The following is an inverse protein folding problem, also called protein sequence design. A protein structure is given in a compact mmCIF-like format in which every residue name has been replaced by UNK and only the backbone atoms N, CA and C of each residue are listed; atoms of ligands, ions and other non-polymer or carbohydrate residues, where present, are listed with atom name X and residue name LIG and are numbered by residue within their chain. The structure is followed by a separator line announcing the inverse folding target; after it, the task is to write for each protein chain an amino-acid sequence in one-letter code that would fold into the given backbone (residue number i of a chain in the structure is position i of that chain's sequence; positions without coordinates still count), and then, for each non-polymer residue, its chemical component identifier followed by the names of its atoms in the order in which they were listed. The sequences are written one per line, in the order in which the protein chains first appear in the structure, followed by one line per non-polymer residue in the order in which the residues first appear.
data_IF_807385911718
#
_entry.id   IF_807385911718
#
_cell.length_a   1.000
_cell.length_b   1.000
_cell.length_c   1.000
_cell.angle_alpha   90.00
_cell.angle_beta   90.00
_cell.angle_gamma   90.00
#
_symmetry.space_group_name_H-M   'P 1'
#
loop_
_entity.id
_entity.type
_entity.pdbx_description
1 polymer ?
#
# COMPACT_ATOMS: atom_id res chain seq x y z
N UNK A 1 -0.86 -28.53 -42.87
CA UNK A 1 -0.10 -28.53 -41.77
C UNK A 1 -0.62 -29.39 -40.53
N UNK A 2 0.35 -30.17 -39.65
CA UNK A 2 0.26 -31.66 -39.31
C UNK A 2 -0.10 -30.70 -37.58
N UNK A 3 -0.92 -31.43 -37.34
CA UNK A 3 -1.34 -31.05 -35.38
C UNK A 3 0.17 -30.90 -35.00
N UNK A 4 1.58 -31.34 -35.27
CA UNK A 4 2.93 -31.42 -34.88
C UNK A 4 3.05 -29.92 -35.01
N UNK A 5 2.61 -29.44 -35.76
CA UNK A 5 3.64 -27.80 -36.72
C UNK A 5 2.61 -27.30 -35.87
N UNK A 6 1.17 -27.08 -35.71
CA UNK A 6 0.49 -26.19 -34.81
C UNK A 6 0.93 -25.89 -33.45
N UNK A 7 1.18 -27.39 -32.81
CA UNK A 7 1.78 -27.05 -31.56
C UNK A 7 3.11 -26.57 -31.19
N UNK A 8 4.11 -26.61 -32.09
CA UNK A 8 5.08 -26.23 -32.60
C UNK A 8 5.13 -24.31 -32.59
N UNK A 9 4.32 -23.63 -33.51
CA UNK A 9 4.26 -22.26 -34.10
C UNK A 9 3.48 -21.87 -32.34
N UNK A 10 2.66 -22.73 -31.75
CA UNK A 10 1.91 -21.83 -30.64
C UNK A 10 2.98 -21.81 -29.59
N UNK A 11 4.08 -23.20 -29.67
CA UNK A 11 5.29 -23.44 -28.33
C UNK A 11 6.22 -22.13 -28.80
N UNK A 12 6.27 -21.82 -30.05
CA UNK A 12 7.66 -20.74 -30.56
C UNK A 12 6.92 -19.50 -30.24
N UNK A 13 5.52 -19.47 -30.22
CA UNK A 13 4.98 -17.58 -29.95
C UNK A 13 4.60 -17.93 -28.48
N UNK A 14 4.22 -18.22 -27.09
CA UNK A 14 4.52 -18.79 -26.34
C UNK A 14 5.47 -17.91 -25.84
N UNK A 15 7.01 -18.36 -25.98
CA UNK A 15 8.17 -18.07 -25.61
C UNK A 15 8.56 -17.09 -25.89
N UNK A 16 8.60 -16.95 -27.21
CA UNK A 16 8.49 -15.48 -27.87
C UNK A 16 8.02 -14.41 -26.86
N UNK A 17 6.76 -14.43 -26.50
CA UNK A 17 5.93 -13.43 -25.92
C UNK A 17 6.51 -13.31 -24.44
N UNK A 18 7.01 -14.91 -23.44
CA UNK A 18 7.42 -14.47 -22.60
C UNK A 18 8.62 -14.28 -22.31
N UNK A 19 9.36 -13.97 -23.39
CA UNK A 19 10.75 -13.47 -23.75
C UNK A 19 10.68 -11.79 -23.67
N UNK A 20 9.73 -11.67 -24.51
CA UNK A 20 9.38 -9.92 -24.82
C UNK A 20 8.59 -9.34 -23.23
N UNK A 21 7.80 -10.09 -22.88
CA UNK A 21 7.55 -9.67 -21.33
C UNK A 21 8.57 -9.85 -20.42
N UNK A 22 9.57 -10.28 -20.38
CA UNK A 22 10.53 -10.17 -19.49
C UNK A 22 11.72 -9.13 -19.61
N UNK A 23 11.99 -9.09 -21.12
CA UNK A 23 12.93 -7.66 -21.43
C UNK A 23 12.14 -6.65 -21.63
N UNK A 24 10.37 -6.98 -21.46
CA UNK A 24 10.20 -5.21 -21.22
C UNK A 24 10.10 -4.81 -19.97
N UNK A 25 9.84 -6.06 -19.37
CA UNK A 25 10.30 -5.73 -17.68
C UNK A 25 10.98 -5.28 -17.16
N UNK A 26 11.94 -5.54 -17.48
CA UNK A 26 13.63 -5.12 -16.82
C UNK A 26 14.02 -3.83 -17.42
N UNK A 27 13.08 -3.57 -18.91
CA UNK A 27 13.57 -2.10 -19.49
C UNK A 27 12.48 -1.33 -18.34
N UNK A 28 11.37 -1.83 -18.37
CA UNK A 28 10.53 -0.65 -17.64
C UNK A 28 10.89 -0.63 -16.37
N UNK A 29 11.98 -1.27 -15.93
CA UNK A 29 12.27 -1.45 -14.36
C UNK A 29 13.60 -0.22 -14.06
N UNK A 30 14.16 -0.86 -15.19
CA UNK A 30 15.26 0.33 -14.90
C UNK A 30 15.11 1.85 -15.53
N UNK A 31 14.16 2.13 -16.29
CA UNK A 31 13.73 3.12 -17.16
C UNK A 31 12.61 4.47 -16.21
N UNK A 32 11.74 3.30 -15.58
CA UNK A 32 10.64 3.97 -14.71
C UNK A 32 11.11 3.91 -13.30
N UNK A 33 11.67 2.99 -12.90
CA UNK A 33 12.28 2.56 -11.30
C UNK A 33 11.38 1.44 -10.57
N UNK A 34 10.29 0.92 -11.64
CA UNK A 34 9.66 -0.03 -11.41
C UNK A 34 8.26 0.43 -10.48
N UNK A 35 6.83 -0.66 -10.31
CA UNK A 35 6.10 -0.58 -8.92
C UNK A 35 6.55 0.00 -7.69
N UNK A 36 7.83 0.00 -7.38
CA UNK A 36 8.54 0.56 -6.00
C UNK A 36 9.48 1.11 -6.16
N UNK A 37 10.33 1.47 -7.28
CA UNK A 37 11.01 2.20 -7.20
C UNK A 37 11.86 3.74 -6.21
N UNK A 38 10.52 4.32 -5.72
CA UNK A 38 10.67 5.20 -5.00
C UNK A 38 10.86 4.31 -3.84
N UNK A 39 10.52 3.39 -3.12
CA UNK A 39 10.41 2.89 -2.27
C UNK A 39 11.66 2.11 -1.96
N UNK A 40 12.63 1.68 -3.15
CA UNK A 40 13.74 0.86 -2.79
C UNK A 40 14.81 2.15 -3.09
N UNK A 41 14.55 3.69 -3.76
CA UNK A 41 15.40 4.58 -3.43
C UNK A 41 15.52 5.41 -1.95
N UNK A 42 14.49 5.07 -1.34
CA UNK A 42 14.17 5.66 0.22
C UNK A 42 14.84 4.62 0.77
N UNK A 43 14.59 3.09 0.83
CA UNK A 43 15.78 2.47 1.67
C UNK A 43 17.34 2.55 1.58
N UNK A 44 17.24 2.58 0.35
CA UNK A 44 18.66 2.74 -0.16
C UNK A 44 19.65 4.39 0.62
N UNK A 45 18.69 5.31 0.55
CA UNK A 45 19.98 6.75 0.72
C UNK A 45 19.16 7.03 2.29
N UNK A 46 17.92 6.50 2.82
CA UNK A 46 17.47 6.83 3.96
C UNK A 46 16.58 7.96 3.54
N UNK A 47 15.42 8.40 4.58
CA UNK A 47 13.98 9.21 4.46
C UNK A 47 14.88 10.65 4.35
N UNK A 48 15.34 11.56 5.31
CA UNK A 48 16.19 12.47 4.76
C UNK A 48 16.81 12.93 3.20
N UNK A 49 17.61 11.80 2.84
CA UNK A 49 18.33 12.07 1.74
C UNK A 49 17.96 11.93 0.87
N UNK A 50 16.27 11.01 0.83
CA UNK A 50 15.38 10.60 -0.50
C UNK A 50 14.59 11.83 -0.75
N UNK A 51 14.18 12.85 0.51
CA UNK A 51 13.58 14.35 0.31
C UNK A 51 14.52 15.05 -0.15
N UNK A 52 15.82 15.05 0.26
CA UNK A 52 16.83 16.37 -0.27
C UNK A 52 17.35 16.19 -1.80
N UNK A 53 17.17 14.78 -2.13
CA UNK A 53 17.19 14.29 -3.37
C UNK A 53 16.27 14.53 -4.54
N UNK A 54 14.73 14.75 -3.91
CA UNK A 54 13.72 14.74 -4.53
C UNK A 54 13.62 16.56 -4.77
N UNK A 55 13.98 17.11 -3.56
CA UNK A 55 13.71 19.04 -3.81
C UNK A 55 15.20 19.55 -4.56
N UNK A 56 16.01 18.38 -4.87
CA UNK A 56 17.02 18.79 -5.58
C UNK A 56 16.69 18.86 -7.36
N UNK A 57 16.20 17.64 -7.38
CA UNK A 57 15.43 17.40 -8.99
C UNK A 57 14.46 18.10 -8.91
N UNK A 58 13.78 18.98 -8.22
CA UNK A 58 12.32 19.81 -8.49
C UNK A 58 13.17 20.96 -8.63
N UNK A 59 14.23 21.41 -7.94
CA UNK A 59 14.04 22.95 -7.57
C UNK A 59 15.60 23.53 -8.18
N UNK A 60 16.52 22.11 -8.65
CA UNK A 60 17.87 22.91 -9.18
C UNK A 60 18.89 22.79 -7.95
N UNK A 61 18.89 22.42 -6.60
CA UNK A 61 19.82 22.64 -5.67
C UNK A 61 21.14 22.32 -5.89
N UNK A 62 22.38 23.36 -5.16
CA UNK A 62 23.71 22.98 -5.56
C UNK A 62 23.86 22.31 -4.79
N UNK A 63 25.12 21.38 -4.64
CA UNK A 63 25.56 20.49 -3.87
C UNK A 63 26.06 20.96 -2.42
N UNK A 64 25.80 22.22 -2.35
CA UNK A 64 26.11 22.96 -1.12
C UNK A 64 25.08 22.91 -0.47
N UNK A 65 23.67 23.96 -0.91
CA UNK A 65 22.17 23.58 -0.72
C UNK A 65 21.69 22.10 -0.01
N UNK A 66 21.73 21.11 -0.47
CA UNK A 66 21.64 19.77 -0.48
C UNK A 66 22.44 18.94 0.59
N UNK A 67 23.50 19.94 0.93
CA UNK A 67 24.24 18.87 2.41
C UNK A 67 23.51 19.78 3.58
N UNK A 68 23.81 21.20 3.64
CA UNK A 68 23.16 22.22 4.26
C UNK A 68 22.04 21.66 4.68
N UNK A 69 20.94 21.20 3.51
CA UNK A 69 19.60 21.00 3.77
C UNK A 69 19.42 19.39 5.31
N UNK A 70 19.95 18.43 4.33
CA UNK A 70 20.13 17.39 5.00
C UNK A 70 20.18 17.41 6.13
N UNK A 71 20.61 17.79 6.83
CA UNK A 71 20.26 18.09 9.06
C UNK A 71 19.10 18.18 8.83
N UNK A 72 18.88 19.37 8.21
CA UNK A 72 17.37 19.70 8.65
C UNK A 72 16.07 19.38 8.49
N UNK A 73 16.13 18.26 7.04
CA UNK A 73 14.98 17.71 7.21
C UNK A 73 15.30 16.24 8.45
N UNK A 74 16.43 16.03 8.08
CA UNK A 74 16.61 14.84 9.90
C UNK A 74 16.12 15.13 11.15
N UNK A 75 16.06 16.37 11.22
CA UNK A 75 15.59 17.18 12.55
C UNK A 75 13.93 17.29 12.49
N UNK A 76 13.65 17.27 11.07
CA UNK A 76 12.02 17.03 10.96
C UNK A 76 11.45 15.87 10.75
N UNK A 77 12.21 14.99 10.88
CA UNK A 77 11.72 13.68 10.79
C UNK A 77 11.64 13.07 12.08
N UNK A 78 12.86 13.25 12.85
CA UNK A 78 12.86 12.87 14.18
C UNK A 78 12.15 13.53 15.22
N UNK A 79 11.69 15.07 14.81
CA UNK A 79 10.65 16.00 15.65
C UNK A 79 9.33 15.41 15.89
N UNK A 80 8.88 15.39 14.24
CA UNK A 80 7.54 14.85 14.29
C UNK A 80 7.74 13.37 14.37
N UNK A 81 8.41 12.70 14.10
CA UNK A 81 8.26 10.85 14.99
C UNK A 81 8.19 11.36 16.28
N UNK A 82 8.72 12.04 17.22
CA UNK A 82 8.35 12.11 18.62
C UNK A 82 6.94 12.61 19.07
N UNK A 83 6.73 13.57 18.17
CA UNK A 83 4.84 14.31 18.12
C UNK A 83 4.61 13.36 17.93
N UNK A 84 4.57 12.49 17.04
CA UNK A 84 3.69 11.34 16.61
C UNK A 84 3.64 10.10 17.69
N UNK A 85 4.35 10.24 18.54
CA UNK A 85 4.18 9.41 20.23
C UNK A 85 3.11 9.32 20.96
N UNK A 86 2.95 10.26 21.29
CA UNK A 86 1.36 10.16 21.83
C UNK A 86 -0.19 9.77 21.33
N UNK A 87 -0.12 10.43 20.13
CA UNK A 87 -0.93 10.19 19.01
C UNK A 87 -0.95 8.58 18.80
N UNK A 88 -0.18 7.81 18.75
CA UNK A 88 0.02 6.70 18.59
C UNK A 88 -0.49 5.21 20.05
N UNK A 89 -0.16 6.47 20.70
CA UNK A 89 -0.77 5.68 22.20
C UNK A 89 -1.54 5.55 22.39
N UNK A 90 -2.40 6.71 22.20
CA UNK A 90 -3.95 6.81 21.61
C UNK A 90 -4.73 6.38 21.31
N UNK A 91 -4.27 6.16 19.68
CA UNK A 91 -4.53 5.46 19.13
C UNK A 91 -5.18 3.71 19.16
N UNK A 92 -3.75 3.37 19.60
CA UNK A 92 -3.82 1.80 20.07
C UNK A 92 -4.95 1.57 21.89
N UNK A 93 -5.23 2.34 22.37
CA UNK A 93 -6.12 2.57 23.31
C UNK A 93 -6.95 2.51 23.02
N UNK A 94 -7.39 3.12 22.04
CA UNK A 94 -8.68 3.74 21.09
C UNK A 94 -9.11 2.24 20.64
N UNK A 95 -8.32 1.80 19.92
CA UNK A 95 -7.97 0.18 19.12
C UNK A 95 -8.58 -0.85 20.01
N UNK A 96 -7.72 -0.92 21.45
CA UNK A 96 -8.10 -1.90 21.81
C UNK A 96 -9.63 -1.93 23.27
N UNK A 97 -9.67 -0.60 23.73
CA UNK A 97 -10.80 -0.33 23.96
C UNK A 97 -12.21 -0.87 23.01
N UNK A 98 -12.25 -0.50 21.71
CA UNK A 98 -13.10 -1.22 20.94
C UNK A 98 -13.25 -2.38 20.42
N UNK A 99 -12.06 -2.98 20.31
CA UNK A 99 -11.80 -4.77 20.08
C UNK A 99 -12.31 -5.51 21.19
N UNK A 100 -12.11 -4.94 22.23
CA UNK A 100 -13.32 -5.37 23.41
C UNK A 100 -14.60 -5.24 23.43
N UNK A 101 -14.85 -3.96 23.19
CA UNK A 101 -16.59 -4.09 23.40
C UNK A 101 -16.95 -4.80 22.06
N UNK A 102 -16.18 -5.11 20.83
CA UNK A 102 -16.64 -6.18 19.88
C UNK A 102 -16.65 -7.28 20.10
N UNK A 103 -15.69 -7.90 21.05
CA UNK A 103 -15.56 -8.87 21.46
C UNK A 103 -16.91 -9.38 22.47
N UNK A 104 -17.72 -8.56 22.88
CA UNK A 104 -18.60 -8.37 24.15
C UNK A 104 -19.89 -9.20 23.39
N UNK A 105 -19.95 -8.40 22.10
CA UNK A 105 -21.04 -8.52 21.32
C UNK A 105 -21.11 -10.19 20.97
N UNK A 106 -20.22 -10.50 20.35
CA UNK A 106 -19.40 -11.57 19.72
C UNK A 106 -20.57 -13.15 20.30
N UNK A 107 -20.53 -14.01 19.34
CA UNK A 107 -20.22 -15.69 19.92
C UNK A 107 -18.84 -15.99 20.76
N UNK A 108 -18.69 -17.33 21.39
CA UNK A 108 -17.53 -17.42 21.67
C UNK A 108 -16.70 -18.18 20.58
N UNK A 109 -17.79 -18.90 19.73
CA UNK A 109 -16.78 -19.08 18.12
C UNK A 109 -16.43 -18.49 17.48
N UNK A 110 -17.48 -17.05 17.43
CA UNK A 110 -17.15 -15.85 16.60
C UNK A 110 -15.57 -15.30 17.12
N UNK A 111 -15.52 -15.05 18.49
CA UNK A 111 -14.72 -14.44 19.33
C UNK A 111 -13.36 -14.69 19.25
N UNK A 112 -12.96 -16.51 18.71
CA UNK A 112 -12.09 -16.91 18.88
C UNK A 112 -11.62 -16.43 17.19
N UNK A 113 -12.61 -16.74 16.06
CA UNK A 113 -12.25 -16.37 15.03
C UNK A 113 -12.05 -14.91 14.46
N UNK A 114 -12.51 -13.92 15.67
CA UNK A 114 -12.31 -12.48 15.63
C UNK A 114 -10.61 -12.34 15.71
N UNK A 115 -10.13 -12.81 17.29
CA UNK A 115 -8.86 -13.09 17.72
C UNK A 115 -7.75 -13.53 16.48
N UNK A 116 -8.34 -14.58 15.43
CA UNK A 116 -7.08 -14.94 14.99
C UNK A 116 -7.06 -13.98 14.07
N UNK A 117 -7.88 -13.31 13.76
CA UNK A 117 -7.79 -12.17 12.59
C UNK A 117 -6.72 -11.21 13.24
N UNK A 118 -7.01 -10.84 14.04
CA UNK A 118 -6.51 -9.50 14.74
C UNK A 118 -5.50 -9.96 15.15
N UNK A 119 -4.94 -11.13 15.28
CA UNK A 119 -3.32 -11.64 15.26
C UNK A 119 -2.35 -11.63 14.02
N UNK A 120 -3.47 -11.87 13.07
CA UNK A 120 -2.63 -12.01 11.83
C UNK A 120 -2.49 -10.68 11.29
N UNK A 121 -3.35 -9.80 11.61
CA UNK A 121 -3.51 -8.50 11.35
C UNK A 121 -2.03 -7.54 11.79
N UNK A 122 -1.95 -7.64 13.46
CA UNK A 122 -1.08 -7.31 14.20
C UNK A 122 0.57 -7.64 13.46
N UNK A 123 0.69 -8.84 13.15
CA UNK A 123 1.78 -9.39 12.41
C UNK A 123 2.09 -9.05 11.38
N UNK A 124 0.95 -8.62 9.94
CA UNK A 124 0.80 -8.11 9.18
C UNK A 124 1.80 -6.27 9.24
N UNK A 125 1.33 -5.70 10.42
CA UNK A 125 1.43 -4.64 10.91
C UNK A 125 2.87 -4.44 10.68
N UNK A 126 3.08 -4.97 11.88
CA UNK A 126 4.77 -5.81 12.44
C UNK A 126 5.38 -5.89 10.99
N UNK A 127 5.15 -6.54 10.51
CA UNK A 127 5.96 -7.02 9.35
C UNK A 127 6.14 -5.41 7.96
N UNK A 128 4.97 -4.97 7.91
CA UNK A 128 5.00 -3.80 7.13
C UNK A 128 5.97 -2.58 7.84
N UNK A 129 6.21 -2.42 9.03
CA UNK A 129 6.83 -1.64 9.85
C UNK A 129 8.50 -1.90 10.27
N UNK A 130 8.63 -2.79 10.16
CA UNK A 130 9.86 -3.79 10.11
C UNK A 130 10.92 -4.03 9.08
N UNK A 131 10.19 -3.34 7.93
CA UNK A 131 10.86 -3.52 6.68
C UNK A 131 10.20 -3.93 5.33
N UNK A 132 10.48 -3.43 4.37
CA UNK A 132 10.27 -3.98 2.70
C UNK A 132 8.95 -4.75 2.49
N UNK A 133 8.36 -4.76 2.11
CA UNK A 133 6.81 -5.32 1.99
C UNK A 133 7.36 -6.80 1.50
N UNK A 134 7.36 -7.99 2.15
CA UNK A 134 7.68 -9.49 2.15
C UNK A 134 6.77 -9.66 0.82
N UNK A 135 7.23 -10.94 0.35
CA UNK A 135 6.25 -11.60 -0.96
C UNK A 135 5.29 -11.68 -0.83
N UNK A 136 3.97 -11.34 -1.43
CA UNK A 136 2.78 -12.00 -1.30
C UNK A 136 2.69 -13.64 -0.65
N UNK A 137 1.63 -13.21 0.44
CA UNK A 137 1.63 -14.59 1.14
C UNK A 137 0.75 -15.71 -0.01
N UNK A 138 1.91 -17.28 -0.16
CA UNK A 138 1.29 -18.19 -1.13
C UNK A 138 -0.26 -17.95 -1.09
N UNK A 139 -0.94 -18.47 -2.34
CA UNK A 139 -2.28 -18.52 -2.38
C UNK A 139 -2.56 -19.86 -1.52
N UNK A 140 -3.41 -19.10 -0.67
CA UNK A 140 -3.85 -20.68 0.37
C UNK A 140 -5.19 -21.04 -0.91
N UNK A 141 -4.34 -22.50 -1.62
CA UNK A 141 -5.47 -23.23 -2.29
C UNK A 141 -6.46 -23.46 -2.30
N UNK A 142 -7.27 -22.93 -1.50
CA UNK A 142 -8.44 -23.07 -1.12
C UNK A 142 -9.53 -22.24 -0.79
N UNK A 143 -9.55 -20.86 -1.37
CA UNK A 143 -9.97 -20.17 -2.04
C UNK A 143 -10.28 -19.65 -3.27
N UNK A 144 -11.28 -20.08 -4.06
CA UNK A 144 -11.34 -19.54 -5.56
C UNK A 144 -11.22 -18.16 -5.08
N UNK A 145 -11.58 -17.10 -6.86
CA UNK A 145 -11.74 -16.14 -7.09
C UNK A 145 -12.52 -15.32 -5.89
N UNK A 146 -12.36 -14.77 -5.08
CA UNK A 146 -13.53 -13.87 -4.46
C UNK A 146 -15.02 -13.80 -5.73
N UNK A 147 -16.09 -13.87 -5.10
CA UNK A 147 -17.54 -13.35 -5.91
C UNK A 147 -17.11 -12.29 -6.49
N UNK A 148 -17.37 -11.41 -7.91
CA UNK A 148 -16.96 -10.17 -8.23
C UNK A 148 -18.27 -9.91 -7.13
N UNK A 149 -17.78 -8.17 -6.88
CA UNK A 149 -18.32 -6.87 -5.65
C UNK A 149 -19.53 -7.03 -6.52
N UNK A 150 -20.71 -7.21 -5.87
CA UNK A 150 -22.25 -6.73 -6.35
C UNK A 150 -21.69 -5.27 -6.58
N UNK A 151 -22.39 -5.58 -7.99
CA UNK A 151 -22.30 -4.40 -9.26
C UNK A 151 -23.42 -2.92 -8.15
N UNK A 152 -22.25 -1.67 -8.62
CA UNK A 152 -22.45 -0.26 -7.64
C UNK A 152 -24.31 -0.77 -7.51
N UNK A 153 -24.17 -0.93 -5.45
CA UNK A 153 -25.65 -0.53 -5.06
C UNK A 153 -25.64 0.72 -5.56
N UNK A 154 -27.00 1.28 -6.02
CA UNK A 154 -27.47 2.59 -6.31
C UNK A 154 -26.94 3.15 -5.49
N UNK A 155 -27.08 4.42 -5.13
CA UNK A 155 -26.50 5.78 -3.80
C UNK A 155 -27.70 5.08 -2.75
N UNK A 156 -27.17 5.34 -1.63
CA UNK A 156 -27.46 4.50 -0.18
C UNK A 156 -28.38 5.83 -0.23
N UNK A 157 -29.71 5.20 0.54
CA UNK A 157 -31.00 5.61 -0.05
C UNK A 157 -31.21 6.82 0.75
N UNK A 158 -30.71 7.62 2.12
CA UNK A 158 -30.26 8.93 2.12
C UNK A 158 -29.78 9.85 1.49
N UNK A 159 -28.76 9.12 0.22
CA UNK A 159 -28.55 10.72 -0.81
C UNK A 159 -29.62 10.92 -1.96
N UNK A 160 -30.78 11.47 -1.39
CA UNK A 160 -31.70 11.79 -2.39
C UNK A 160 -31.48 13.96 -2.04
N UNK A 161 -31.24 14.54 -3.64
CA UNK A 161 -31.33 15.66 -3.43
C UNK A 161 -32.94 16.37 -3.07
N UNK A 162 -32.77 16.84 -1.53
CA UNK A 162 -33.54 17.23 -0.93
C UNK A 162 -33.72 17.03 0.79
N UNK A 163 -32.93 16.18 1.16
CA UNK A 163 -32.52 16.09 2.18
C UNK A 163 -32.20 17.87 3.39
N UNK A 164 -33.47 17.71 4.28
CA UNK A 164 -33.00 19.16 5.13
C UNK A 164 -31.89 18.88 5.86
N UNK A 165 -31.04 17.57 6.12
CA UNK A 165 -30.06 17.47 6.90
C UNK A 165 -28.95 16.94 6.67
N UNK A 166 -29.03 17.32 5.30
CA UNK A 166 -27.61 17.30 4.52
C UNK A 166 -26.82 18.50 5.11
N UNK A 167 -25.55 17.83 4.96
CA UNK A 167 -23.93 18.77 5.08
C UNK A 167 -24.29 20.62 3.90
N UNK A 168 -24.11 21.27 4.10
CA UNK A 168 -24.24 22.08 3.75
C UNK A 168 -23.11 22.48 2.60
N UNK A 169 -23.94 22.98 1.28
CA UNK A 169 -23.05 22.57 0.10
C UNK A 169 -21.13 24.00 0.24
N UNK A 170 -20.32 23.08 0.12
CA UNK A 170 -19.20 24.10 -0.35
C UNK A 170 -19.84 25.53 -0.54
N UNK A 171 -18.91 26.41 -0.28
CA UNK A 171 -19.35 27.52 -1.01
C UNK A 171 -18.92 27.97 -2.25
N UNK A 172 -19.72 28.20 -2.95
CA UNK A 172 -19.31 28.56 -4.37
C UNK A 172 -17.96 28.92 -5.07
N UNK A 173 -17.35 28.01 -6.20
CA UNK A 173 -16.57 29.26 -6.93
C UNK A 173 -17.37 29.63 -8.30
#
# INVERSE_FOLDING_TARGET
MTRTQGWLLALALLVCGMAVGALGMEAWRVWFGGPFGHFGRMERLGPAAFVVERMTQDLGLSAEQGKALTPLVEEMFARTAEARKPFLEAEDAIFEEYQARIRALLTPEQARKHEEIMVRLREHRKRMLSGPPGPPPPPDGRRGPPPPPPGPAGPPPWISPGDPKGPPPPPGQ
#
